data_IF_675754546696
#
_entry.id   IF_675754546696
#
_cell.length_a   1.000
_cell.length_b   1.000
_cell.length_c   1.000
_cell.angle_alpha   90.00
_cell.angle_beta   90.00
_cell.angle_gamma   90.00
#
_symmetry.space_group_name_H-M   'P 1'
#
loop_
_entity.id
_entity.type
_entity.pdbx_description
1 polymer ?
#
# COMPACT_ATOMS: atom_id res chain seq x y z
N UNK A 1 -26.91 1.27 7.47
CA UNK A 1 -26.47 0.12 7.10
C UNK A 1 -26.52 -1.51 7.15
N UNK A 2 -27.11 -2.07 6.74
CA UNK A 2 -27.09 -3.34 7.40
C UNK A 2 -25.83 -4.10 7.30
N UNK A 3 -24.90 -4.40 8.54
CA UNK A 3 -23.83 -5.55 8.63
C UNK A 3 -24.37 -6.78 9.12
N UNK A 4 -23.71 -7.53 8.01
CA UNK A 4 -24.64 -9.18 7.65
C UNK A 4 -23.53 -9.94 8.73
N UNK A 5 -22.09 -9.50 8.63
CA UNK A 5 -21.13 -10.16 9.21
C UNK A 5 -20.02 -9.48 8.96
N UNK A 6 -18.93 -9.63 10.16
CA UNK A 6 -17.55 -9.19 10.75
C UNK A 6 -16.24 -9.80 10.76
N UNK A 7 -15.31 -10.02 10.27
CA UNK A 7 -14.20 -10.45 10.17
C UNK A 7 -12.93 -9.41 10.68
N UNK A 8 -11.55 -10.34 10.91
CA UNK A 8 -10.81 -9.64 10.90
C UNK A 8 -9.17 -9.99 10.15
N UNK A 9 -8.39 -9.27 9.89
CA UNK A 9 -7.31 -9.66 8.86
C UNK A 9 -6.39 -9.36 10.06
N UNK A 10 -5.49 -10.95 10.25
CA UNK A 10 -4.86 -11.12 11.28
C UNK A 10 -3.19 -11.66 10.04
N UNK A 11 -1.94 -10.84 10.86
CA UNK A 11 -1.03 -11.05 9.93
C UNK A 11 -0.03 -11.97 10.86
N UNK A 12 0.16 -12.41 10.43
CA UNK A 12 1.29 -13.83 11.25
C UNK A 12 2.78 -13.16 11.06
N UNK A 13 3.28 -13.90 12.17
CA UNK A 13 4.90 -13.35 11.96
C UNK A 13 5.79 -13.77 10.97
N UNK A 14 5.43 -14.59 9.86
CA UNK A 14 5.87 -15.08 9.02
C UNK A 14 5.84 -13.82 7.55
N UNK A 15 5.02 -12.79 8.23
CA UNK A 15 4.11 -11.72 6.74
C UNK A 15 3.08 -12.18 6.28
N UNK A 16 2.91 -13.81 5.95
CA UNK A 16 1.26 -14.14 5.96
C UNK A 16 0.14 -13.40 6.72
N UNK A 17 -0.96 -13.21 5.64
CA UNK A 17 -2.01 -12.34 6.38
C UNK A 17 -3.35 -13.30 6.06
N UNK A 18 -4.17 -13.64 7.08
CA UNK A 18 -5.47 -14.81 6.42
C UNK A 18 -6.68 -13.69 7.48
N UNK A 19 -7.85 -14.33 7.23
CA UNK A 19 -8.82 -13.41 7.38
C UNK A 19 -9.74 -14.63 8.48
N UNK A 20 -10.58 -13.84 9.25
CA UNK A 20 -11.57 -14.79 10.19
C UNK A 20 -12.41 -14.05 10.48
N UNK A 21 -13.38 -14.91 10.46
CA UNK A 21 -14.84 -14.34 10.71
C UNK A 21 -14.86 -13.76 12.36
N UNK A 22 -15.84 -13.03 13.21
CA UNK A 22 -15.95 -13.01 14.11
C UNK A 22 -17.23 -13.79 14.84
N UNK A 23 -17.45 -14.88 16.30
CA UNK A 23 -17.81 -15.50 16.30
C UNK A 23 -19.21 -14.46 17.04
N UNK A 24 -19.17 -13.37 17.32
CA UNK A 24 -20.02 -12.58 18.32
C UNK A 24 -20.18 -11.43 16.96
N UNK A 25 -20.20 -11.21 15.68
CA UNK A 25 -20.69 -10.13 14.97
C UNK A 25 -21.62 -9.29 15.36
N UNK A 26 -22.94 -9.50 15.61
CA UNK A 26 -24.18 -8.51 16.07
C UNK A 26 -23.52 -7.82 17.23
N UNK A 27 -23.33 -8.29 18.44
CA UNK A 27 -22.35 -7.03 19.15
C UNK A 27 -21.56 -6.15 19.05
N UNK A 28 -20.50 -6.22 17.64
CA UNK A 28 -19.39 -5.52 17.55
C UNK A 28 -20.21 -4.88 16.49
N UNK A 29 -21.06 -5.33 15.17
CA UNK A 29 -22.13 -4.58 14.32
C UNK A 29 -22.31 -3.14 14.84
N UNK A 30 -23.28 -3.61 15.35
CA UNK A 30 -24.43 -1.73 16.30
C UNK A 30 -23.11 -0.77 16.47
N UNK A 31 -21.75 -1.37 16.65
CA UNK A 31 -20.89 -0.18 17.29
C UNK A 31 -20.01 -0.04 16.29
N UNK A 32 -19.21 -0.87 15.29
CA UNK A 32 -19.06 -0.12 13.92
C UNK A 32 -19.83 0.46 13.16
N UNK A 33 -21.14 0.27 12.73
CA UNK A 33 -22.13 1.41 12.02
C UNK A 33 -22.15 2.46 12.67
N UNK A 34 -22.17 2.92 13.81
CA UNK A 34 -22.14 4.43 14.86
C UNK A 34 -20.51 5.00 14.14
N UNK A 35 -20.04 4.13 14.14
CA UNK A 35 -18.18 4.86 13.71
C UNK A 35 -18.21 5.05 12.43
N UNK A 36 -18.50 4.34 11.15
CA UNK A 36 -18.52 4.51 9.89
C UNK A 36 -19.70 4.79 8.96
N UNK A 37 -20.43 4.82 9.87
CA UNK A 37 -21.68 5.49 9.22
C UNK A 37 -21.89 6.88 8.49
N UNK A 38 -21.40 7.36 8.64
CA UNK A 38 -21.44 9.43 8.01
C UNK A 38 -19.84 8.80 6.96
N UNK A 39 -18.82 7.91 7.17
CA UNK A 39 -17.43 7.90 6.17
C UNK A 39 -18.28 7.44 4.87
N UNK A 40 -19.18 6.28 5.45
CA UNK A 40 -19.64 5.18 4.31
C UNK A 40 -20.82 6.29 3.35
N UNK A 41 -21.52 6.89 4.10
CA UNK A 41 -22.85 8.11 3.65
C UNK A 41 -21.75 8.96 2.05
N UNK A 42 -20.60 9.46 2.81
CA UNK A 42 -19.86 10.43 2.18
C UNK A 42 -18.95 9.06 0.89
N UNK A 43 -18.60 8.01 0.58
CA UNK A 43 -18.21 7.46 -0.15
C UNK A 43 -18.72 7.13 -1.48
N UNK A 44 -17.98 7.56 -2.16
CA UNK A 44 -18.04 7.94 -4.21
C UNK A 44 -17.23 6.75 -4.71
N UNK A 45 -16.74 5.75 -4.38
CA UNK A 45 -16.03 4.99 -5.21
C UNK A 45 -15.98 4.77 -6.69
N UNK A 46 -17.21 4.90 -7.37
CA UNK A 46 -18.23 4.56 -8.13
C UNK A 46 -16.82 5.37 -9.66
N UNK A 47 -16.37 6.73 -9.31
CA UNK A 47 -16.12 7.66 -10.28
C UNK A 47 -14.20 8.00 -10.14
N UNK A 48 -14.06 6.55 -9.53
CA UNK A 48 -12.61 6.20 -9.14
C UNK A 48 -11.85 5.59 -10.25
N UNK A 49 -10.64 5.77 -11.04
CA UNK A 49 -9.98 5.35 -12.43
C UNK A 49 -9.37 4.44 -12.03
N UNK A 50 -8.87 3.30 -12.84
CA UNK A 50 -8.46 1.81 -12.76
C UNK A 50 -6.73 1.99 -12.28
N UNK A 51 -6.37 1.39 -11.51
CA UNK A 51 -4.86 0.77 -11.08
C UNK A 51 -4.16 1.26 -12.45
N UNK A 52 -3.07 2.15 -11.93
CA UNK A 52 -1.93 2.47 -13.09
C UNK A 52 -1.12 2.80 -11.30
N UNK A 53 0.45 2.39 -12.55
CA UNK A 53 1.96 2.12 -11.49
C UNK A 53 1.98 3.44 -10.80
N UNK A 54 1.59 4.94 -11.09
CA UNK A 54 1.37 6.17 -10.65
C UNK A 54 0.42 6.23 -9.09
N UNK A 55 -0.69 5.49 -8.96
CA UNK A 55 -1.38 5.67 -8.01
C UNK A 55 -1.01 5.23 -6.78
N UNK A 56 -0.02 4.70 -6.78
CA UNK A 56 1.27 3.88 -5.77
C UNK A 56 2.12 5.13 -5.33
N UNK A 57 2.46 5.68 -6.58
CA UNK A 57 3.72 6.64 -6.02
C UNK A 57 2.89 8.13 -5.90
N UNK A 58 1.79 8.21 -6.39
CA UNK A 58 0.68 9.83 -5.64
C UNK A 58 -0.07 9.41 -5.15
N UNK A 59 -0.09 8.24 -4.02
CA UNK A 59 -1.27 7.70 -3.48
C UNK A 59 -2.64 8.41 -3.93
N UNK A 60 -2.76 8.02 -5.22
CA UNK A 60 -4.16 8.45 -5.38
C UNK A 60 -5.19 6.66 -5.46
N UNK A 61 -6.23 7.34 -5.29
CA UNK A 61 -7.44 6.55 -5.32
C UNK A 61 -7.22 5.29 -6.73
N UNK A 62 -7.58 4.59 -6.53
CA UNK A 62 -7.69 3.51 -7.95
C UNK A 62 -9.09 1.97 -7.78
N UNK A 63 -9.02 2.06 -8.59
CA UNK A 63 -9.78 0.26 -8.59
C UNK A 63 -8.75 -0.78 -9.49
N UNK A 64 -9.46 -1.98 -8.87
CA UNK A 64 -8.89 -3.23 -9.41
C UNK A 64 -9.62 -4.42 -10.06
N UNK A 65 -10.18 -4.73 -10.91
CA UNK A 65 -10.76 -6.06 -11.04
C UNK A 65 -9.53 -7.21 -10.94
N UNK A 66 -10.06 -7.56 -9.69
CA UNK A 66 -8.89 -8.95 -8.93
C UNK A 66 -9.03 -10.30 -9.92
N UNK A 67 -9.99 -10.71 -10.75
CA UNK A 67 -10.28 -11.78 -11.46
C UNK A 67 -9.13 -11.93 -12.56
N UNK A 68 -8.53 -10.11 -12.79
CA UNK A 68 -7.47 -10.02 -13.91
C UNK A 68 -6.55 -9.86 -13.49
N UNK A 69 -5.87 -10.39 -12.13
CA UNK A 69 -4.77 -10.31 -11.74
C UNK A 69 -3.96 -11.37 -11.98
N UNK A 70 -2.97 -11.13 -13.15
CA UNK A 70 -2.04 -12.81 -13.24
C UNK A 70 -0.82 -13.12 -11.76
N UNK A 71 -0.18 -14.39 -12.17
CA UNK A 71 0.28 -14.84 -10.80
C UNK A 71 1.63 -14.08 -10.93
N UNK A 72 2.41 -13.11 -11.93
CA UNK A 72 3.44 -12.93 -11.59
C UNK A 72 3.08 -11.37 -10.98
N UNK A 73 1.94 -10.77 -11.01
CA UNK A 73 1.72 -9.59 -10.27
C UNK A 73 2.01 -9.28 -9.00
N UNK A 74 2.29 -8.47 -8.76
CA UNK A 74 2.37 -8.05 -7.22
C UNK A 74 1.44 -8.11 -6.09
N UNK A 75 0.10 -7.77 -7.17
CA UNK A 75 -1.34 -7.54 -6.21
C UNK A 75 -1.87 -9.15 -6.33
N UNK A 76 -0.95 -9.80 -6.80
CA UNK A 76 -1.55 -11.47 -6.91
C UNK A 76 -2.03 -12.23 -5.59
N UNK A 77 -1.42 -12.44 -4.66
CA UNK A 77 -1.78 -12.45 -3.28
C UNK A 77 -2.54 -11.62 -2.64
N UNK A 78 -2.90 -10.41 -2.71
CA UNK A 78 -4.01 -9.82 -2.48
C UNK A 78 -5.64 -10.13 -3.36
N UNK A 79 -5.50 -10.66 -4.80
CA UNK A 79 -6.38 -11.43 -5.21
C UNK A 79 -6.75 -12.49 -5.00
N UNK A 80 -5.72 -13.46 -4.63
CA UNK A 80 -6.32 -14.64 -3.53
C UNK A 80 -6.92 -14.38 -2.52
N UNK A 81 -6.45 -13.27 -1.47
CA UNK A 81 -7.00 -13.45 0.01
C UNK A 81 -8.55 -12.86 -0.59
N UNK A 82 -8.65 -11.93 -1.13
CA UNK A 82 -9.48 -11.11 -0.99
C UNK A 82 -11.26 -11.36 -2.34
N UNK A 83 -10.25 -11.87 -3.13
CA UNK A 83 -11.18 -12.80 -4.59
C UNK A 83 -11.88 -13.76 -4.01
N UNK A 84 -12.21 -14.07 -2.96
CA UNK A 84 -12.98 -15.63 -2.34
C UNK A 84 -14.65 -14.93 -2.66
N UNK A 85 -15.46 -16.05 -3.34
CA UNK A 85 -16.70 -15.42 -3.30
C UNK A 85 -17.16 -14.75 -1.95
N UNK A 86 -16.83 -15.84 -1.06
CA UNK A 86 -17.80 -15.85 0.41
C UNK A 86 -16.59 -15.34 1.51
N UNK A 87 -16.01 -14.48 1.12
CA UNK A 87 -15.10 -14.05 2.49
C UNK A 87 -14.87 -14.36 3.38
N UNK A 88 -16.24 -13.91 4.63
CA UNK A 88 -16.53 -14.63 6.01
C UNK A 88 -16.99 -15.42 6.14
N UNK A 89 -17.57 -16.15 4.97
CA UNK A 89 -18.09 -17.64 5.47
C UNK A 89 -17.80 -19.26 5.26
N UNK A 90 -16.34 -18.63 4.38
CA UNK A 90 -15.60 -20.00 4.84
C UNK A 90 -14.38 -19.38 5.44
N UNK A 91 -14.07 -18.61 6.32
CA UNK A 91 -13.53 -17.75 7.13
C UNK A 91 -13.43 -18.90 8.45
N UNK A 92 -12.25 -19.02 9.03
CA UNK A 92 -11.55 -19.57 10.59
C UNK A 92 -12.70 -18.74 10.91
N UNK A 93 -13.55 -18.97 12.11
CA UNK A 93 -14.25 -18.81 12.85
C UNK A 93 -13.43 -18.42 14.16
N UNK A 94 -13.21 -17.13 14.64
CA UNK A 94 -12.52 -16.63 15.57
C UNK A 94 -13.46 -16.28 16.47
N UNK A 95 -13.44 -16.76 17.56
CA UNK A 95 -13.36 -16.61 19.10
C UNK A 95 -12.97 -15.49 19.80
N UNK A 96 -13.07 -14.25 20.22
CA UNK A 96 -12.27 -13.51 20.80
C UNK A 96 -12.31 -13.62 22.26
N UNK A 97 -11.69 -14.27 22.85
CA UNK A 97 -11.65 -14.48 23.93
C UNK A 97 -10.53 -14.48 25.21
N UNK A 98 -10.20 -13.93 26.15
CA UNK A 98 -8.57 -13.54 26.72
C UNK A 98 -8.00 -14.53 26.41
N UNK A 99 -7.99 -15.85 26.35
CA UNK A 99 -6.84 -16.90 25.65
C UNK A 99 -6.16 -16.45 24.71
N UNK A 100 -7.53 -16.35 23.27
CA UNK A 100 -7.05 -16.25 21.89
C UNK A 100 -6.07 -14.88 21.89
N UNK A 101 -6.58 -13.97 22.77
CA UNK A 101 -5.68 -12.63 22.43
C UNK A 101 -5.03 -12.75 23.12
N UNK A 102 -4.01 -13.60 23.99
CA UNK A 102 -2.79 -13.96 24.84
C UNK A 102 -2.12 -15.15 23.90
N UNK A 103 -2.96 -15.41 23.11
CA UNK A 103 -2.18 -16.61 22.13
C UNK A 103 -1.76 -15.48 20.65
N UNK A 104 -2.46 -14.40 20.31
CA UNK A 104 -1.93 -13.39 18.99
C UNK A 104 -0.87 -13.02 19.85
N UNK A 105 -1.03 -12.63 21.07
CA UNK A 105 0.23 -11.83 21.05
C UNK A 105 1.56 -12.88 21.28
N UNK A 106 1.41 -14.29 21.74
CA UNK A 106 2.36 -15.02 22.11
C UNK A 106 3.19 -15.64 20.42
N UNK A 107 2.03 -15.77 20.01
CA UNK A 107 2.20 -16.14 18.22
C UNK A 107 3.37 -14.60 17.72
N UNK A 108 3.27 -13.71 18.41
CA UNK A 108 3.46 -12.49 17.48
C UNK A 108 2.84 -12.66 16.75
N UNK A 109 1.32 -12.52 16.29
CA UNK A 109 -0.26 -12.53 14.94
C UNK A 109 -0.77 -10.75 15.59
N UNK A 110 -0.99 -10.08 14.46
CA UNK A 110 -1.40 -8.83 15.31
C UNK A 110 -2.61 -8.61 14.14
N UNK A 111 -3.75 -7.77 14.49
CA UNK A 111 -4.86 -7.43 14.06
C UNK A 111 -4.30 -6.17 13.23
N UNK A 112 -4.84 -6.34 12.02
CA UNK A 112 -4.16 -5.82 11.19
C UNK A 112 -5.59 -4.75 10.30
N UNK A 113 -6.41 -5.21 9.97
CA UNK A 113 -7.65 -4.72 9.52
C UNK A 113 -9.10 -5.68 9.73
N UNK A 114 -10.42 -4.57 9.71
CA UNK A 114 -11.46 -5.40 9.82
C UNK A 114 -11.93 -5.31 8.42
N UNK A 115 -12.76 -6.43 8.32
CA UNK A 115 -13.27 -6.65 7.28
C UNK A 115 -15.27 -6.77 7.37
N UNK A 116 -15.81 -5.79 6.89
CA UNK A 116 -17.02 -5.90 7.05
C UNK A 116 -18.17 -6.26 6.14
N UNK A 117 -19.25 -7.36 6.14
CA UNK A 117 -19.76 -7.92 4.86
C UNK A 117 -21.17 -6.82 5.23
N UNK A 118 -21.39 -5.97 4.34
CA UNK A 118 -22.82 -5.90 3.52
C UNK A 118 -23.75 -6.62 2.53
N UNK A 119 -24.62 -6.30 2.36
CA UNK A 119 -25.53 -7.14 1.09
C UNK A 119 -24.57 -7.24 -0.40
N UNK A 120 -24.12 -6.11 -1.16
CA UNK A 120 -23.66 -5.99 -2.39
C UNK A 120 -21.85 -5.98 -2.27
N UNK A 121 -21.55 -5.55 -0.89
CA UNK A 121 -19.61 -5.19 -0.80
C UNK A 121 -19.27 -5.84 0.67
N UNK A 122 -18.02 -5.91 0.54
CA UNK A 122 -17.49 -5.95 1.70
C UNK A 122 -16.11 -4.61 1.81
N UNK A 123 -16.25 -4.31 3.15
CA UNK A 123 -15.57 -2.44 3.37
C UNK A 123 -14.50 -3.52 4.05
N UNK A 124 -13.24 -3.07 4.17
CA UNK A 124 -11.69 -3.05 4.38
C UNK A 124 -11.72 -1.88 5.58
N UNK A 125 -11.04 -1.89 6.92
CA UNK A 125 -11.10 -0.86 7.56
C UNK A 125 -9.36 -1.31 7.90
N UNK A 126 -8.51 -0.41 7.52
CA UNK A 126 -7.25 -0.46 8.23
C UNK A 126 -6.91 -0.46 9.76
N UNK A 127 -6.32 -1.25 10.16
CA UNK A 127 -5.78 -0.94 11.78
C UNK A 127 -4.60 -0.09 11.95
N UNK A 128 -4.78 1.41 12.21
CA UNK A 128 -3.35 2.03 12.74
C UNK A 128 -2.21 1.04 13.73
N UNK A 129 -1.10 1.03 13.05
CA UNK A 129 -0.55 -0.23 14.26
C UNK A 129 0.34 0.61 14.97
N UNK A 130 0.21 2.38 15.22
CA UNK A 130 0.71 3.32 16.26
C UNK A 130 -0.35 3.69 17.41
N UNK A 131 -1.48 3.11 16.57
CA UNK A 131 -3.05 3.15 17.43
C UNK A 131 -2.91 1.65 18.41
N UNK A 132 -2.51 0.76 17.78
CA UNK A 132 -2.65 -0.51 19.07
C UNK A 132 -1.41 -0.15 19.83
N UNK A 133 -2.09 0.33 21.33
CA UNK A 133 -0.72 0.72 22.13
C UNK A 133 -0.48 -0.60 22.83
N UNK A 134 0.65 -0.65 22.36
CA UNK A 134 1.95 -2.00 23.19
C UNK A 134 1.21 -1.28 24.56
N UNK A 135 1.13 -2.36 25.54
CA UNK A 135 0.98 -2.97 27.15
C UNK A 135 0.15 -1.56 27.78
N UNK A 136 -0.62 -1.27 27.55
CA UNK A 136 -1.27 -0.66 29.27
C UNK A 136 -2.98 -1.03 29.42
N UNK A 137 -2.92 -1.54 30.62
CA UNK A 137 -4.15 -2.16 31.05
C UNK A 137 -5.01 -0.34 31.40
N UNK A 138 -6.11 -0.51 30.64
CA UNK A 138 -6.72 0.43 30.78
C UNK A 138 -8.21 0.41 32.22
N UNK A 139 -7.64 0.86 33.38
CA UNK A 139 -8.60 1.19 34.18
C UNK A 139 -9.88 1.82 33.51
N UNK A 140 -10.91 1.52 33.85
CA UNK A 140 -12.03 2.35 33.81
C UNK A 140 -11.93 4.13 33.83
N UNK A 141 -12.38 5.20 32.40
CA UNK A 141 -12.31 6.27 32.63
C UNK A 141 -13.38 6.62 31.66
N UNK A 142 -14.58 6.75 32.06
CA UNK A 142 -15.93 7.28 31.15
C UNK A 142 -15.40 9.36 31.54
N UNK A 143 -15.17 9.79 30.12
CA UNK A 143 -15.22 11.19 30.09
C UNK A 143 -15.33 11.25 28.37
N UNK A 144 -15.97 12.41 28.06
CA UNK A 144 -16.76 12.59 26.48
C UNK A 144 -15.18 13.25 26.12
N UNK A 145 -14.83 13.47 25.10
CA UNK A 145 -15.57 13.93 23.34
C UNK A 145 -14.91 13.57 22.29
N UNK A 146 -15.50 12.28 21.74
CA UNK A 146 -14.91 12.24 20.41
C UNK A 146 -13.32 11.47 20.01
N UNK A 147 -13.97 9.61 20.42
CA UNK A 147 -13.25 8.94 19.96
C UNK A 147 -13.79 8.14 20.62
N UNK A 148 -15.03 6.99 19.89
CA UNK A 148 -15.72 6.52 20.65
C UNK A 148 -14.82 4.68 20.20
N UNK A 149 -13.99 4.92 21.55
CA UNK A 149 -13.71 3.61 22.13
C UNK A 149 -14.76 2.22 22.33
N UNK A 150 -15.20 1.62 21.29
CA UNK A 150 -15.96 0.32 21.92
C UNK A 150 -14.75 -0.61 22.70
N UNK A 151 -15.84 -1.07 23.51
CA UNK A 151 -15.27 -1.73 24.68
C UNK A 151 -15.72 -3.49 24.13
N UNK A 152 -15.03 -3.85 22.62
CA UNK A 152 -14.40 -5.11 22.51
C UNK A 152 -13.26 -4.98 24.03
N UNK A 153 -13.15 -6.62 24.67
CA UNK A 153 -12.18 -6.61 26.08
C UNK A 153 -11.23 -6.60 24.89
N UNK A 154 -10.45 -6.01 23.93
CA UNK A 154 -9.81 -5.53 23.89
C UNK A 154 -9.28 -4.47 22.91
N UNK A 155 -8.54 -3.57 23.42
CA UNK A 155 -8.00 -1.99 23.19
C UNK A 155 -7.33 -1.71 21.63
N UNK A 156 -8.61 -2.81 20.33
CA UNK A 156 -7.98 -2.60 19.41
C UNK A 156 -9.26 -1.03 18.87
N UNK A 157 -8.45 -0.20 18.54
CA UNK A 157 -9.22 1.48 18.30
C UNK A 157 -10.35 0.65 16.99
N UNK A 158 -11.36 0.99 16.76
CA UNK A 158 -12.08 0.71 15.49
C UNK A 158 -11.79 1.49 14.83
N UNK A 159 -11.39 1.69 13.06
CA UNK A 159 -11.12 2.39 12.39
C UNK A 159 -12.10 2.96 12.30
N UNK A 160 -12.33 4.73 12.52
CA UNK A 160 -13.45 4.99 11.03
C UNK A 160 -13.59 5.41 10.07
N UNK A 161 -12.03 5.63 9.27
CA UNK A 161 -12.38 5.30 7.86
C UNK A 161 -12.23 4.15 7.07
N UNK A 162 -12.71 4.09 6.04
CA UNK A 162 -13.13 2.99 4.99
C UNK A 162 -11.75 3.10 3.84
N UNK A 163 -10.92 2.25 4.34
CA UNK A 163 -9.88 1.99 3.33
C UNK A 163 -9.76 1.56 1.87
N UNK A 164 -10.74 0.23 1.92
CA UNK A 164 -10.58 -0.25 0.03
C UNK A 164 -12.56 -1.02 0.86
N UNK A 165 -12.96 -0.55 -0.44
CA UNK A 165 -13.96 -1.77 -0.94
C UNK A 165 -14.16 -2.72 -1.76
N UNK A 166 -14.87 -3.97 -1.81
CA UNK A 166 -14.79 -5.04 -2.76
C UNK A 166 -16.08 -5.31 -3.08
N UNK A 167 -16.88 -4.96 -4.50
CA UNK A 167 -17.77 -5.37 -4.93
C UNK A 167 -17.68 -6.82 -4.95
N UNK A 168 -19.15 -7.32 -4.62
CA UNK A 168 -19.22 -8.99 -4.73
C UNK A 168 -19.60 -9.40 -6.20
N UNK A 169 -20.38 -8.22 -6.77
CA UNK A 169 -20.82 -8.73 -8.38
C UNK A 169 -19.78 -8.79 -9.11
N UNK A 170 -18.80 -8.07 -9.22
CA UNK A 170 -17.58 -7.88 -9.88
C UNK A 170 -16.51 -8.43 -9.96
N UNK A 171 -15.98 -8.56 -8.85
CA UNK A 171 -14.91 -8.74 -8.14
C UNK A 171 -14.26 -7.68 -7.84
N UNK A 172 -14.77 -6.15 -7.99
CA UNK A 172 -13.78 -4.85 -8.45
C UNK A 172 -13.41 -4.51 -7.02
N UNK A 173 -12.00 -4.17 -6.82
CA UNK A 173 -11.46 -3.77 -5.26
C UNK A 173 -11.28 -2.10 -5.45
N UNK A 174 -12.28 -1.46 -4.69
CA UNK A 174 -11.61 -0.10 -4.73
C UNK A 174 -10.82 0.27 -3.60
N UNK A 175 -9.43 1.12 -3.70
CA UNK A 175 -8.75 1.28 -2.92
C UNK A 175 -8.86 2.59 -2.48
N UNK A 176 -9.73 3.33 -1.58
CA UNK A 176 -9.70 4.56 -1.58
C UNK A 176 -8.80 5.48 0.06
N UNK A 177 -8.18 4.66 0.43
CA UNK A 177 -6.80 4.76 1.47
C UNK A 177 -5.63 3.82 0.92
N UNK A 178 -5.06 4.25 -0.21
CA UNK A 178 -3.49 3.62 -0.61
C UNK A 178 -2.32 3.47 0.76
N UNK A 179 -2.36 4.04 1.43
CA UNK A 179 -1.37 4.24 2.76
C UNK A 179 -1.81 3.15 3.50
N UNK A 180 -3.23 2.94 3.76
CA UNK A 180 -3.90 2.41 4.64
C UNK A 180 -3.59 0.80 3.94
N UNK A 181 -4.53 0.55 2.73
CA UNK A 181 -4.34 -0.41 2.15
C UNK A 181 -2.76 -1.28 1.90
N UNK A 182 -1.83 -0.71 1.63
CA UNK A 182 -0.43 -0.65 1.68
C UNK A 182 -0.27 -1.42 3.30
N UNK A 183 -0.31 -1.01 3.96
CA UNK A 183 0.08 -1.44 5.56
C UNK A 183 -0.90 -2.36 6.04
N UNK A 184 -2.08 -2.86 5.49
CA UNK A 184 -3.01 -3.32 5.85
C UNK A 184 -2.56 -4.72 4.73
N UNK A 185 -2.05 -4.64 4.14
CA UNK A 185 -1.69 -6.13 3.42
C UNK A 185 -0.27 -6.42 3.43
N UNK A 186 0.71 -5.13 3.73
CA UNK A 186 1.68 -5.65 4.29
C UNK A 186 2.64 -5.76 2.87
N UNK A 187 2.55 -4.90 1.67
CA UNK A 187 2.97 -4.83 0.31
C UNK A 187 4.38 -4.16 0.72
N UNK A 188 4.64 -3.20 1.48
CA UNK A 188 5.76 -2.62 1.49
C UNK A 188 7.33 -3.71 1.47
N UNK A 189 6.69 -4.89 1.56
CA UNK A 189 8.21 -6.12 1.47
C UNK A 189 8.40 -6.69 0.71
N UNK A 190 6.91 -6.59 0.06
CA UNK A 190 7.05 -7.16 -1.82
C UNK A 190 7.36 -6.38 -2.52
N UNK A 191 7.00 -4.97 -2.35
CA UNK A 191 7.42 -3.66 -3.13
C UNK A 191 9.12 -3.47 -3.13
N UNK A 192 9.54 -3.43 -1.74
CA UNK A 192 11.17 -3.62 -1.23
C UNK A 192 11.83 -4.61 -2.51
N UNK A 193 11.41 -5.76 -2.23
CA UNK A 193 12.21 -7.32 -2.85
C UNK A 193 12.02 -6.93 -4.37
N UNK A 194 11.19 -6.30 -4.89
CA UNK A 194 11.14 -6.29 -6.50
C UNK A 194 11.96 -4.89 -6.76
N UNK A 195 11.65 -3.55 -5.98
CA UNK A 195 12.88 -2.75 -5.99
C UNK A 195 14.15 -3.40 -6.06
N UNK A 196 14.80 -4.22 -5.14
CA UNK A 196 16.35 -4.87 -5.26
C UNK A 196 16.31 -5.39 -6.47
N UNK A 197 15.22 -6.24 -7.32
CA UNK A 197 15.17 -6.68 -8.60
C UNK A 197 15.83 -6.05 -9.43
N UNK A 198 15.03 -5.14 -9.55
CA UNK A 198 15.16 -4.03 -10.88
C UNK A 198 16.40 -3.86 -10.50
N UNK A 199 16.74 -2.64 -9.18
CA UNK A 199 17.85 -2.50 -9.41
C UNK A 199 19.13 -3.26 -9.44
N UNK A 200 19.19 -4.37 -9.37
CA UNK A 200 19.87 -5.63 -9.64
C UNK A 200 19.80 -5.60 -11.08
N UNK A 201 18.84 -5.79 -12.17
CA UNK A 201 18.93 -5.36 -12.95
C UNK A 201 19.45 -4.68 -14.24
N UNK A 202 19.45 -3.12 -13.55
CA UNK A 202 20.06 -2.29 -13.68
C UNK A 202 21.71 -2.09 -14.05
N UNK A 203 22.47 -3.02 -12.69
CA UNK A 203 23.67 -3.27 -12.44
C UNK A 203 24.20 -4.28 -13.69
N UNK A 204 23.23 -5.44 -13.70
CA UNK A 204 23.80 -6.37 -14.26
C UNK A 204 23.59 -5.69 -15.92
N UNK A 205 23.10 -4.64 -16.68
CA UNK A 205 23.17 -3.85 -17.91
C UNK A 205 21.42 -4.69 -18.30
N UNK A 206 20.29 -5.34 -18.21
CA UNK A 206 19.47 -6.03 -18.31
C UNK A 206 18.15 -5.19 -18.62
N UNK A 207 18.60 -3.65 -18.03
CA UNK A 207 17.42 -2.66 -17.96
C UNK A 207 18.36 -1.59 -18.90
N UNK A 208 17.26 -0.59 -19.58
CA UNK A 208 17.68 0.17 -19.84
C UNK A 208 16.76 1.61 -19.96
N UNK A 209 17.01 2.74 -19.97
CA UNK A 209 16.28 3.89 -20.25
C UNK A 209 16.35 4.52 -21.52
N UNK A 210 14.68 4.69 -21.65
CA UNK A 210 14.65 6.03 -22.97
C UNK A 210 14.76 4.64 -24.03
N UNK A 211 13.91 5.52 -24.87
CA UNK A 211 14.00 5.13 -26.74
C UNK A 211 15.41 4.93 -26.99
N UNK A 212 16.62 5.68 -26.38
CA UNK A 212 17.65 5.39 -27.21
C UNK A 212 18.76 4.04 -26.13
N UNK A 213 17.92 3.79 -25.29
CA UNK A 213 18.46 2.64 -24.58
C UNK A 213 19.32 2.64 -23.70
N UNK A 214 19.69 3.76 -22.98
CA UNK A 214 21.03 4.55 -22.28
C UNK A 214 20.83 3.15 -20.62
N UNK A 215 21.99 3.19 -20.76
CA UNK A 215 22.71 2.05 -19.09
C UNK A 215 22.73 2.90 -18.40
N UNK A 216 22.67 2.73 -17.54
CA UNK A 216 22.53 3.03 -15.82
C UNK A 216 24.30 2.34 -15.01
N UNK A 217 24.84 3.03 -14.63
CA UNK A 217 26.32 3.01 -14.02
C UNK A 217 26.35 3.65 -12.49
N UNK A 218 25.84 2.74 -11.51
CA UNK A 218 26.09 3.00 -10.00
C UNK A 218 27.24 3.48 -9.46
N UNK A 219 27.96 4.77 -8.61
CA UNK A 219 28.66 4.96 -8.17
C UNK A 219 28.12 4.67 -6.83
N UNK A 220 29.03 4.32 -5.72
CA UNK A 220 28.67 4.22 -4.45
C UNK A 220 27.31 2.82 -3.93
N UNK A 221 27.58 1.84 -5.03
CA UNK A 221 26.45 1.35 -4.88
C UNK A 221 26.29 0.66 -3.47
N UNK A 222 26.94 0.48 -2.56
CA UNK A 222 26.57 -0.35 -1.28
C UNK A 222 25.91 0.78 -0.37
N UNK A 223 26.41 2.14 -0.76
CA UNK A 223 25.63 3.45 0.10
C UNK A 223 24.21 3.63 -0.35
N UNK A 224 24.04 3.93 -1.68
CA UNK A 224 22.87 3.67 -2.41
C UNK A 224 21.77 2.75 -1.95
N UNK A 225 22.45 0.98 -1.56
CA UNK A 225 21.43 0.21 -1.24
C UNK A 225 21.35 0.37 0.41
N UNK A 226 21.93 0.62 1.07
CA UNK A 226 21.75 0.93 2.49
C UNK A 226 21.66 2.08 3.04
N UNK A 227 21.22 2.97 2.25
CA UNK A 227 20.32 4.51 2.65
C UNK A 227 19.59 5.22 1.69
N UNK A 228 19.57 5.17 0.78
CA UNK A 228 18.45 5.49 -0.54
C UNK A 228 17.84 4.74 -1.08
N UNK A 229 18.07 3.40 -1.28
CA UNK A 229 16.69 2.18 -1.57
C UNK A 229 15.79 2.07 -0.46
N UNK A 230 15.94 2.60 0.70
CA UNK A 230 15.16 2.12 1.66
C UNK A 230 13.92 3.32 2.15
N UNK A 231 14.01 3.92 1.68
CA UNK A 231 13.23 5.58 0.99
C UNK A 231 12.02 4.86 0.28
N UNK A 232 10.87 5.08 1.44
CA UNK A 232 9.00 4.44 0.55
C UNK A 232 9.03 5.47 -0.89
N UNK A 233 9.34 6.28 -1.22
CA UNK A 233 9.35 6.65 -2.39
C UNK A 233 10.12 6.50 -3.49
N UNK A 234 11.45 5.86 -3.21
CA UNK A 234 12.53 4.80 -3.94
C UNK A 234 12.54 3.93 -4.17
N UNK A 235 11.38 2.76 -3.55
CA UNK A 235 11.13 1.57 -3.33
C UNK A 235 9.69 1.55 -4.24
N UNK A 236 9.06 2.34 -4.05
CA UNK A 236 7.16 2.75 -5.09
C UNK A 236 7.70 3.33 -6.11
N UNK A 237 8.93 3.70 -6.38
CA UNK A 237 9.33 4.32 -8.41
C UNK A 237 9.93 2.87 -8.92
N UNK A 238 11.19 2.51 -7.70
CA UNK A 238 11.55 1.27 -8.84
C UNK A 238 10.59 -0.53 -9.00
N UNK A 239 10.04 -0.33 -7.92
CA UNK A 239 8.92 -1.48 -7.46
C UNK A 239 7.79 -1.63 -9.10
N UNK A 240 7.84 -0.41 -9.52
CA UNK A 240 6.75 -0.21 -10.48
C UNK A 240 7.16 -0.15 -11.32
N UNK A 241 8.94 -0.01 -12.10
CA UNK A 241 9.01 -0.05 -13.22
C UNK A 241 9.12 -1.18 -14.25
N UNK A 242 8.39 -0.88 -15.11
CA UNK A 242 8.56 -2.14 -16.29
C UNK A 242 9.29 -1.65 -17.29
N UNK A 243 9.81 -2.63 -17.86
CA UNK A 243 10.90 -2.28 -19.34
C UNK A 243 10.30 -2.18 -20.19
N UNK A 244 10.51 -1.01 -21.20
CA UNK A 244 9.39 -0.54 -21.88
C UNK A 244 8.69 0.30 -21.81
N UNK A 245 8.45 0.96 -20.26
CA UNK A 245 7.68 2.07 -20.02
C UNK A 245 8.12 3.35 -20.50
N UNK A 246 9.82 3.38 -20.45
CA UNK A 246 10.12 4.72 -20.62
C UNK A 246 10.79 5.09 -21.88
N UNK A 247 9.31 4.75 -23.01
CA UNK A 247 9.42 5.13 -23.95
C UNK A 247 9.84 6.53 -24.21
N UNK A 248 10.49 7.36 -23.97
CA UNK A 248 10.51 9.24 -23.97
C UNK A 248 12.32 9.06 -24.87
N UNK A 249 12.16 9.91 -25.13
CA UNK A 249 13.61 10.57 -25.45
C UNK A 249 14.46 10.94 -24.71
N UNK A 250 15.33 10.66 -24.18
CA UNK A 250 16.52 11.42 -23.35
C UNK A 250 16.69 12.51 -23.40
N UNK A 251 16.65 13.28 -24.12
CA UNK A 251 17.58 14.78 -24.58
C UNK A 251 16.30 15.72 -23.96
N UNK A 252 14.92 14.82 -23.84
CA UNK A 252 13.77 15.95 -22.69
C UNK A 252 14.02 15.61 -21.28
N UNK A 253 14.93 14.77 -21.08
CA UNK A 253 15.20 14.22 -19.95
C UNK A 253 16.16 15.19 -19.28
N UNK A 254 17.55 15.11 -19.73
CA UNK A 254 18.55 15.90 -20.49
C UNK A 254 18.36 17.47 -19.92
N UNK A 255 17.78 18.24 -20.71
CA UNK A 255 16.79 19.14 -20.85
C UNK A 255 16.15 19.85 -18.79
N UNK A 256 15.74 18.42 -18.43
CA UNK A 256 15.22 18.01 -17.42
C UNK A 256 15.70 17.90 -16.54
N UNK A 257 16.93 17.36 -15.90
CA UNK A 257 17.80 17.21 -14.79
C UNK A 257 18.63 18.67 -14.97
N UNK A 258 18.94 19.11 -16.16
CA UNK A 258 19.82 20.53 -16.27
C UNK A 258 19.36 21.66 -15.25
N UNK A 259 18.03 21.65 -14.94
CA UNK A 259 17.06 22.33 -14.47
C UNK A 259 17.73 22.48 -13.23
N UNK A 260 17.30 21.40 -12.10
CA UNK A 260 17.93 21.20 -10.89
C UNK A 260 19.05 21.78 -10.49
N UNK A 261 18.97 21.38 -9.21
CA UNK A 261 20.77 21.86 -8.40
C UNK A 261 21.78 21.14 -8.88
N UNK A 262 22.87 21.51 -9.33
CA UNK A 262 24.26 20.81 -9.46
C UNK A 262 24.33 19.06 -8.63
N UNK A 263 24.25 19.40 -7.50
CA UNK A 263 24.36 18.07 -6.49
C UNK A 263 23.61 16.77 -6.53
N UNK A 264 22.20 17.32 -7.17
CA UNK A 264 21.40 16.64 -8.13
C UNK A 264 20.97 16.61 -9.13
N UNK A 265 21.68 16.28 -9.79
CA UNK A 265 21.76 16.19 -10.94
C UNK A 265 22.65 14.44 -11.50
N UNK A 266 21.94 13.44 -12.63
CA UNK A 266 22.76 12.96 -12.61
C UNK A 266 23.18 13.01 -13.96
N UNK A 267 24.62 12.65 -13.85
CA UNK A 267 25.22 12.54 -15.37
C UNK A 267 25.08 11.56 -16.02
N UNK A 268 25.17 12.42 -17.58
CA UNK A 268 24.54 11.60 -19.28
C UNK A 268 26.58 11.72 -19.53
N UNK A 269 26.68 10.68 -19.82
CA UNK A 269 28.23 10.28 -20.49
C UNK A 269 28.27 8.99 -21.36
N UNK A 270 28.69 8.82 -23.11
CA UNK A 270 29.02 8.00 -23.87
C UNK A 270 28.01 7.24 -23.22
N UNK A 271 26.39 7.44 -23.59
CA UNK A 271 25.13 6.32 -23.66
C UNK A 271 25.10 5.33 -21.93
N UNK A 272 25.63 6.32 -21.73
CA UNK A 272 25.27 5.96 -19.71
C UNK A 272 24.55 7.14 -18.90
N UNK A 273 23.94 6.78 -17.57
CA UNK A 273 23.55 7.55 -16.87
C UNK A 273 24.06 7.25 -15.62
N UNK A 274 25.23 8.04 -14.88
CA UNK A 274 26.01 7.80 -13.66
C UNK A 274 24.92 8.60 -12.55
N UNK A 275 24.79 7.55 -11.68
CA UNK A 275 24.05 7.48 -10.71
C UNK A 275 24.98 7.47 -9.18
N UNK A 276 24.73 8.47 -8.45
CA UNK A 276 25.31 8.08 -6.81
C UNK A 276 24.59 8.70 -6.56
N UNK A 277 24.96 8.04 -4.52
CA UNK A 277 24.17 8.39 -3.68
C UNK A 277 23.37 9.69 -3.45
N UNK A 278 23.96 11.11 -3.76
CA UNK A 278 23.46 12.74 -3.77
C UNK A 278 22.21 12.65 -4.60
N UNK A 279 22.14 11.52 -6.52
CA UNK A 279 21.62 12.29 -7.47
C UNK A 279 20.93 10.73 -7.96
N UNK A 280 20.89 9.79 -6.93
CA UNK A 280 19.94 8.52 -7.04
C UNK A 280 18.21 8.83 -6.69
N UNK A 281 17.64 10.14 -6.15
CA UNK A 281 16.50 10.35 -5.87
C UNK A 281 16.10 10.68 -7.63
N UNK A 282 16.82 11.80 -8.17
CA UNK A 282 16.70 12.07 -9.31
C UNK A 282 16.53 10.91 -10.50
N UNK A 283 17.26 9.96 -10.68
CA UNK A 283 17.13 8.73 -11.18
C UNK A 283 15.73 7.79 -10.93
N UNK A 284 15.66 7.93 -9.75
CA UNK A 284 14.52 6.95 -9.27
C UNK A 284 12.89 7.82 -10.14
N UNK A 285 13.33 9.18 -10.04
CA UNK A 285 12.28 9.84 -10.77
C UNK A 285 12.38 10.13 -12.57
N UNK A 286 13.50 9.51 -13.07
CA UNK A 286 13.79 9.55 -14.77
C UNK A 286 13.00 8.34 -14.99
N UNK A 287 12.66 7.05 -14.11
CA UNK A 287 11.82 5.61 -14.27
C UNK A 287 10.54 6.10 -15.19
N UNK A 288 9.84 6.67 -14.30
CA UNK A 288 8.16 6.73 -14.90
C UNK A 288 7.90 8.76 -15.68
N UNK A 289 9.19 9.21 -15.77
CA UNK A 289 8.84 10.51 -16.50
C UNK A 289 8.56 11.81 -15.75
N UNK A 290 8.25 11.39 -14.26
CA UNK A 290 8.20 11.97 -13.29
C UNK A 290 8.59 13.43 -13.47
N UNK A 291 9.79 13.47 -13.49
CA UNK A 291 11.29 14.88 -14.17
C UNK A 291 10.52 15.71 -14.89
N UNK A 292 10.19 15.33 -16.09
CA UNK A 292 9.30 15.82 -17.28
C UNK A 292 8.44 16.86 -17.30
N UNK A 293 7.48 15.76 -16.69
CA UNK A 293 5.97 15.87 -16.33
C UNK A 293 6.20 17.23 -15.58
N UNK A 294 6.89 16.90 -14.11
CA UNK A 294 6.72 17.95 -13.24
C UNK A 294 7.25 19.52 -13.61
N UNK A 295 8.17 19.24 -14.64
CA UNK A 295 8.91 20.97 -15.32
C UNK A 295 7.93 20.99 -16.40
N UNK A 296 6.91 20.77 -16.82
CA UNK A 296 5.92 21.17 -18.00
C UNK A 296 5.01 21.70 -16.37
N UNK A 297 4.50 20.90 -15.72
CA UNK A 297 3.80 21.58 -14.87
C UNK A 297 3.89 22.89 -13.77
N UNK A 298 5.31 23.40 -14.02
CA UNK A 298 5.92 24.28 -13.25
C UNK A 298 6.26 24.06 -11.74
N UNK A 299 6.36 22.84 -11.30
CA UNK A 299 6.27 22.66 -9.76
C UNK A 299 7.97 22.47 -9.67
N UNK A 300 8.59 23.71 -9.10
CA UNK A 300 9.74 23.42 -8.83
C UNK A 300 10.30 23.58 -7.44
N UNK A 301 9.46 23.51 -7.11
CA UNK A 301 9.54 23.12 -5.38
C UNK A 301 8.95 21.87 -5.01
N UNK A 302 9.36 20.64 -4.41
CA UNK A 302 9.85 19.75 -3.33
C UNK A 302 10.75 18.61 -4.17
N UNK A 303 11.93 18.88 -4.02
CA UNK A 303 12.55 17.69 -3.86
C UNK A 303 12.73 17.64 -2.60
#
# INVERSE_FOLDING_TARGET
>A
MEIINIGLGIRQKNGKTYIASLSNSKKVAESIESEISESYSELNYQIVEPFDSTSLIDETEYYLDLEVIGEEDLLYNVSKLLGKENLLQEADVLKLDESRLKNLKSNKESVRFFVIELDEEYLFLAVNSRATIKGRNFLNLSVGSKNNTIEIDYGVHIPCEITAVLEKENSRLYVMNVLGFENMLGLKYAKKEQAEEVLKSFLAGNLTIGKEEYKVSFQEYDKIHSTDMVKARNINRLSSYKDGQADFEIEKIKNAVNKLQENQRVEFKDKEIIVNSENFRTFTAILHNSIVLRLISGDYNII
#
